data_IF_057568268743
#
_entry.id   IF_057568268743
#
_cell.length_a   1.000
_cell.length_b   1.000
_cell.length_c   1.000
_cell.angle_alpha   90.00
_cell.angle_beta   90.00
_cell.angle_gamma   90.00
#
_symmetry.space_group_name_H-M   'P 1'
#
loop_
_entity.id
_entity.type
_entity.pdbx_description
1 polymer ?
#
# COMPACT_ATOMS: atom_id res chain seq x y z
N UNK A 1 -27.84 -60.43 33.74
CA UNK A 1 -27.28 -60.52 34.69
C UNK A 1 -25.90 -59.74 33.78
N UNK A 2 -25.23 -59.04 34.28
CA UNK A 2 -24.75 -58.60 36.05
C UNK A 2 -25.46 -57.24 36.13
N UNK A 3 -26.14 -57.18 37.46
CA UNK A 3 -26.91 -56.18 38.11
C UNK A 3 -25.50 -55.18 38.87
N UNK A 4 -26.01 -54.23 39.83
CA UNK A 4 -25.28 -52.90 40.61
C UNK A 4 -24.24 -52.32 40.65
N UNK A 5 -24.22 -50.94 41.43
CA UNK A 5 -25.12 -50.59 42.51
C UNK A 5 -24.67 -49.37 43.10
N UNK A 6 -25.75 -48.03 42.68
CA UNK A 6 -25.29 -46.70 44.17
C UNK A 6 -26.26 -46.07 43.43
N UNK A 7 -26.92 -44.87 43.99
CA UNK A 7 -27.56 -44.23 45.28
C UNK A 7 -26.66 -43.00 45.56
N UNK A 8 -27.36 -42.08 46.27
CA UNK A 8 -26.93 -40.73 46.46
C UNK A 8 -27.83 -39.47 45.56
N UNK A 9 -28.59 -38.97 45.73
CA UNK A 9 -29.84 -38.53 46.74
C UNK A 9 -29.30 -36.81 47.41
N UNK A 10 -29.30 -36.02 46.58
CA UNK A 10 -29.85 -35.07 48.07
C UNK A 10 -31.14 -33.58 46.54
N UNK A 11 -31.76 -33.65 47.27
CA UNK A 11 -33.01 -32.33 47.32
C UNK A 11 -32.48 -30.91 47.11
N UNK A 12 -32.52 -30.15 46.43
CA UNK A 12 -33.55 -28.69 46.64
C UNK A 12 -34.54 -27.97 45.83
N UNK A 13 -35.66 -27.61 45.85
CA UNK A 13 -36.14 -26.60 45.12
C UNK A 13 -36.12 -25.15 45.42
N UNK A 14 -36.23 -24.04 44.29
CA UNK A 14 -36.93 -23.10 44.97
C UNK A 14 -37.33 -22.59 43.11
N UNK A 15 -38.60 -21.91 43.18
CA UNK A 15 -39.39 -21.23 42.16
C UNK A 15 -39.14 -20.14 42.04
N UNK A 16 -39.01 -18.94 41.13
CA UNK A 16 -39.84 -17.62 41.00
C UNK A 16 -39.76 -17.39 39.72
N UNK A 17 -41.12 -17.15 39.48
CA UNK A 17 -41.53 -16.54 37.70
C UNK A 17 -40.84 -14.91 38.69
N UNK A 18 -40.57 -13.73 37.63
CA UNK A 18 -41.05 -12.67 37.78
C UNK A 18 -40.07 -11.74 36.30
N UNK A 19 -41.58 -11.02 35.95
CA UNK A 19 -41.58 -10.41 34.93
C UNK A 19 -41.14 -8.42 35.26
N UNK A 20 -40.57 -7.91 34.44
CA UNK A 20 -40.69 -6.55 34.07
C UNK A 20 -39.58 -5.82 35.31
N UNK A 21 -39.27 -4.92 34.57
CA UNK A 21 -38.75 -3.32 34.28
C UNK A 21 -37.10 -3.14 35.22
N UNK A 22 -35.64 -2.63 34.49
CA UNK A 22 -34.70 -2.89 35.33
C UNK A 22 -33.30 -1.95 34.61
N UNK A 23 -33.59 -1.56 33.56
CA UNK A 23 -32.64 -0.34 33.32
C UNK A 23 -31.17 -0.64 32.36
N UNK A 24 -30.74 0.43 31.84
CA UNK A 24 -29.52 -0.07 30.98
C UNK A 24 -29.29 -0.24 29.80
N UNK A 25 -29.93 -0.26 28.64
CA UNK A 25 -29.01 -0.28 27.47
C UNK A 25 -27.43 0.09 27.38
N UNK A 26 -26.89 -1.06 27.27
CA UNK A 26 -25.59 -0.27 27.32
C UNK A 26 -25.74 -0.25 25.64
N UNK A 27 -24.97 0.75 24.85
CA UNK A 27 -25.01 0.80 23.99
C UNK A 27 -23.94 0.14 22.92
N UNK A 28 -24.72 -1.04 21.89
CA UNK A 28 -23.83 -1.42 21.39
C UNK A 28 -22.69 -0.51 20.06
N UNK A 29 -21.96 -0.30 20.38
CA UNK A 29 -20.75 -0.05 19.41
C UNK A 29 -20.99 -1.03 18.64
N UNK A 30 -21.58 -0.08 17.68
CA UNK A 30 -21.48 -0.95 16.33
C UNK A 30 -19.90 -0.49 15.54
N UNK A 31 -18.89 -1.43 16.44
CA UNK A 31 -18.25 -1.56 15.48
C UNK A 31 -18.65 -1.05 14.10
N UNK A 32 -17.77 0.06 13.36
CA UNK A 32 -18.09 0.14 12.00
C UNK A 32 -16.74 -0.13 11.71
N UNK A 33 -16.44 -1.71 11.46
CA UNK A 33 -15.47 -2.38 10.32
C UNK A 33 -15.68 -1.14 9.25
N UNK A 34 -15.75 -0.34 9.48
CA UNK A 34 -15.43 0.78 7.41
C UNK A 34 -14.65 -0.79 6.96
N UNK A 35 -15.13 -0.97 5.82
CA UNK A 35 -14.21 -2.24 5.09
C UNK A 35 -13.26 -1.33 4.00
N UNK A 36 -12.42 -1.35 5.23
CA UNK A 36 -10.94 -0.43 4.67
C UNK A 36 -10.28 -1.58 3.44
N UNK A 37 -10.68 -1.34 2.58
CA UNK A 37 -10.41 -2.33 1.12
C UNK A 37 -8.82 -2.32 1.29
N UNK A 38 -8.60 -4.17 1.55
CA UNK A 38 -7.26 -4.65 1.59
C UNK A 38 -6.59 -4.15 0.32
N UNK A 39 -5.24 -3.49 1.08
CA UNK A 39 -4.41 -3.29 -0.33
C UNK A 39 -4.09 -4.31 -0.98
N UNK A 40 -3.84 -3.88 -2.70
CA UNK A 40 -3.84 -5.09 -3.26
C UNK A 40 -2.41 -5.39 -3.54
N UNK A 41 -1.40 -4.39 -3.29
CA UNK A 41 -0.18 -3.62 -3.50
C UNK A 41 0.98 -5.09 -2.61
N UNK A 42 1.80 -5.49 -3.49
CA UNK A 42 2.92 -6.29 -3.15
C UNK A 42 3.93 -5.41 -3.07
N UNK A 43 4.23 -5.42 -1.77
CA UNK A 43 5.99 -4.21 -1.37
C UNK A 43 7.10 -5.33 -1.25
N UNK A 44 8.24 -4.81 -1.71
CA UNK A 44 9.51 -5.73 -1.68
C UNK A 44 10.29 -4.77 -2.43
N UNK A 45 11.76 -5.59 -2.72
CA UNK A 45 12.70 -5.11 -2.93
C UNK A 45 13.29 -5.39 -4.83
N UNK A 46 13.39 -4.86 -5.61
CA UNK A 46 14.34 -5.56 -6.69
C UNK A 46 15.15 -6.41 -6.49
N UNK A 47 15.04 -7.69 -6.99
CA UNK A 47 16.02 -9.19 -6.39
C UNK A 47 17.15 -8.82 -7.77
N UNK A 48 18.13 -9.38 -7.61
CA UNK A 48 19.23 -9.80 -8.31
C UNK A 48 18.77 -10.73 -10.35
N UNK A 49 17.68 -11.36 -9.94
CA UNK A 49 17.06 -12.26 -10.81
C UNK A 49 15.97 -11.56 -11.67
N UNK A 50 16.30 -10.19 -11.66
CA UNK A 50 15.10 -8.92 -12.43
C UNK A 50 15.70 -9.34 -14.00
N UNK A 51 15.15 -9.00 -15.30
CA UNK A 51 15.59 -8.97 -16.27
C UNK A 51 14.82 -8.45 -17.14
N UNK A 52 14.77 -8.17 -18.88
CA UNK A 52 14.07 -7.44 -19.76
C UNK A 52 12.64 -7.46 -19.23
N UNK A 53 11.88 -9.12 -19.21
CA UNK A 53 10.80 -9.32 -19.32
C UNK A 53 10.01 -9.83 -17.96
N UNK A 54 11.28 -9.81 -16.72
CA UNK A 54 10.27 -10.60 -15.43
C UNK A 54 11.40 -9.76 -14.29
N UNK A 55 10.45 -9.22 -13.49
CA UNK A 55 10.40 -8.94 -12.46
C UNK A 55 10.61 -9.83 -11.15
N UNK A 56 11.88 -9.92 -10.56
CA UNK A 56 12.21 -10.74 -8.83
C UNK A 56 11.66 -9.47 -7.86
N UNK A 57 10.58 -10.04 -7.01
CA UNK A 57 10.36 -8.99 -5.79
C UNK A 57 10.67 -9.73 -4.57
N UNK A 58 11.54 -9.57 -3.95
CA UNK A 58 12.17 -9.88 -2.68
C UNK A 58 11.25 -8.98 -1.85
N UNK A 59 9.82 -9.72 -1.38
CA UNK A 59 8.69 -8.80 -0.71
C UNK A 59 9.33 -8.42 0.62
N UNK A 60 8.75 -7.75 1.56
CA UNK A 60 8.88 -7.25 2.59
C UNK A 60 8.75 -8.17 4.00
N UNK A 61 8.08 -9.45 3.21
CA UNK A 61 8.06 -10.60 4.64
C UNK A 61 9.14 -11.71 4.48
N UNK A 62 10.52 -11.53 3.13
CA UNK A 62 10.94 -11.95 3.04
C UNK A 62 10.65 -13.41 1.88
N UNK A 63 10.00 -13.42 1.36
CA UNK A 63 9.36 -14.28 0.39
C UNK A 63 9.79 -13.71 -1.34
N UNK A 64 10.30 -14.21 -2.25
CA UNK A 64 10.67 -14.47 -3.43
C UNK A 64 9.15 -14.50 -4.73
N UNK A 65 8.92 -13.45 -4.92
CA UNK A 65 7.78 -14.02 -6.04
C UNK A 65 8.51 -13.45 -7.46
N UNK A 66 8.37 -13.88 -8.52
CA UNK A 66 8.74 -13.44 -9.52
C UNK A 66 7.57 -13.35 -10.91
N UNK A 67 7.12 -12.33 -11.11
CA UNK A 67 6.97 -11.87 -12.09
C UNK A 67 7.02 -11.83 -13.58
N UNK A 68 6.07 -11.81 -14.60
CA UNK A 68 6.28 -11.71 -15.77
C UNK A 68 5.93 -9.94 -15.98
N UNK A 69 6.84 -9.66 -16.83
CA UNK A 69 6.60 -8.06 -17.23
C UNK A 69 5.70 -8.36 -18.65
N UNK A 70 5.37 -9.04 -19.29
CA UNK A 70 4.56 -9.13 -20.58
C UNK A 70 3.50 -10.33 -20.14
N UNK A 71 2.19 -9.36 -20.56
CA UNK A 71 0.80 -10.53 -20.16
C UNK A 71 0.72 -11.13 -22.09
N UNK A 72 -0.34 -11.36 -22.48
CA UNK A 72 -0.73 -12.16 -23.68
C UNK A 72 -0.75 -10.95 -24.49
N UNK A 73 -1.26 -10.00 -24.70
CA UNK A 73 -1.44 -8.62 -25.68
C UNK A 73 -0.96 -7.16 -24.87
N UNK A 74 -0.16 -7.03 -23.92
CA UNK A 74 -0.17 -6.27 -22.65
C UNK A 74 1.37 -6.48 -22.04
N UNK A 75 2.03 -5.12 -22.09
CA UNK A 75 3.51 -5.06 -21.35
C UNK A 75 2.58 -3.98 -19.28
N UNK A 76 3.56 -4.46 -18.80
CA UNK A 76 2.71 -3.91 -17.20
C UNK A 76 3.58 -2.05 -17.57
N UNK A 77 2.41 -2.00 -16.32
CA UNK A 77 2.79 -0.56 -16.24
C UNK A 77 4.04 0.15 -15.47
N UNK A 78 5.18 -0.23 -15.95
CA UNK A 78 6.80 0.09 -14.90
C UNK A 78 6.77 1.72 -15.01
N UNK A 79 7.36 2.22 -13.52
CA UNK A 79 6.80 3.26 -13.07
C UNK A 79 8.10 3.73 -12.29
N UNK A 80 8.92 4.72 -12.66
CA UNK A 80 10.39 5.12 -12.16
C UNK A 80 11.43 3.65 -12.57
N UNK A 81 11.57 2.52 -13.19
CA UNK A 81 12.12 1.93 -13.55
C UNK A 81 12.54 0.72 -12.82
N UNK A 82 13.43 -0.45 -13.02
CA UNK A 82 13.52 -1.51 -12.24
C UNK A 82 15.30 -1.32 -12.08
N UNK A 83 15.94 -0.72 -10.80
CA UNK A 83 16.83 -1.49 -10.68
C UNK A 83 17.30 -2.15 -9.47
N UNK A 84 18.30 -3.10 -8.65
CA UNK A 84 18.12 -4.08 -7.95
C UNK A 84 18.62 -3.14 -6.73
N UNK A 85 18.35 -4.05 -5.80
CA UNK A 85 17.92 -3.19 -4.21
C UNK A 85 17.05 -1.99 -4.00
N UNK A 86 16.24 -1.78 -5.24
CA UNK A 86 15.42 -0.51 -4.91
C UNK A 86 13.99 -0.84 -4.15
N UNK A 87 13.16 -0.27 -3.79
CA UNK A 87 11.99 -0.39 -3.07
C UNK A 87 11.13 -0.70 -4.04
N UNK A 88 10.19 -1.62 -4.51
CA UNK A 88 9.12 -1.85 -5.25
C UNK A 88 7.71 -1.76 -5.14
N UNK A 89 6.77 -1.38 -5.20
CA UNK A 89 5.27 -1.30 -4.86
C UNK A 89 4.64 -2.49 -6.48
N UNK A 90 3.97 -3.46 -6.20
CA UNK A 90 3.49 -4.00 -7.71
C UNK A 90 2.23 -4.37 -7.17
N UNK A 91 0.98 -4.23 -8.37
CA UNK A 91 -0.01 -4.40 -8.44
C UNK A 91 0.00 -5.52 -9.39
N UNK A 92 0.02 -6.94 -8.96
CA UNK A 92 -0.10 -8.11 -9.81
C UNK A 92 -1.48 -9.42 -9.48
N UNK A 93 -1.81 -10.04 -10.50
CA UNK A 93 -2.44 -10.92 -11.00
C UNK A 93 -1.78 -12.20 -11.23
N UNK A 94 -2.70 -13.22 -10.99
CA UNK A 94 -2.24 -14.64 -11.83
C UNK A 94 -3.24 -14.50 -13.40
N UNK A 95 -2.82 -15.35 -13.75
CA UNK A 95 -3.21 -15.01 -15.44
C UNK A 95 -3.36 -16.62 -15.61
N UNK A 96 -4.81 -17.26 -15.68
CA UNK A 96 -5.22 -18.03 -16.52
C UNK A 96 -4.19 -18.52 -17.86
N UNK A 97 -4.07 -19.57 -18.54
CA UNK A 97 -2.91 -19.97 -19.41
C UNK A 97 -1.62 -19.31 -19.60
N UNK A 98 -0.94 -18.87 -18.38
CA UNK A 98 0.68 -18.70 -18.42
C UNK A 98 1.09 -19.35 -17.17
N UNK A 99 0.83 -21.02 -17.22
CA UNK A 99 1.53 -22.02 -16.60
C UNK A 99 1.26 -21.32 -14.91
N UNK A 100 0.17 -20.91 -14.35
CA UNK A 100 -0.12 -20.22 -12.66
C UNK A 100 1.57 -18.95 -12.49
N UNK A 101 2.00 -18.29 -13.11
CA UNK A 101 2.86 -17.26 -13.54
C UNK A 101 2.19 -16.11 -12.87
N UNK A 102 2.77 -15.04 -12.18
CA UNK A 102 1.95 -14.03 -11.68
C UNK A 102 2.50 -13.05 -12.77
N UNK A 103 1.46 -11.90 -13.40
CA UNK A 103 1.65 -11.17 -14.66
C UNK A 103 1.48 -9.80 -13.27
N UNK A 104 2.57 -8.47 -13.44
CA UNK A 104 2.85 -7.26 -13.32
C UNK A 104 1.92 -6.14 -14.07
N UNK A 105 1.05 -6.30 -13.64
CA UNK A 105 0.09 -4.61 -14.25
C UNK A 105 0.44 -3.64 -14.05
N UNK A 106 0.94 -3.13 -12.70
CA UNK A 106 1.25 -1.86 -12.16
C UNK A 106 2.58 -2.05 -11.44
N UNK A 107 3.94 -1.42 -11.73
CA UNK A 107 5.13 -1.71 -10.71
C UNK A 107 5.59 0.01 -10.88
N UNK A 108 5.68 -0.01 -9.52
CA UNK A 108 6.04 1.66 -8.79
C UNK A 108 7.44 1.56 -8.54
N UNK A 109 8.31 1.74 -8.36
CA UNK A 109 9.51 2.37 -7.84
C UNK A 109 9.90 3.52 -6.81
N UNK A 110 9.77 2.99 -5.41
CA UNK A 110 8.93 3.74 -4.26
C UNK A 110 10.70 4.24 -4.22
N UNK A 111 11.68 3.59 -4.42
CA UNK A 111 13.03 5.04 -4.33
C UNK A 111 13.20 6.16 -5.32
N UNK A 112 12.69 5.60 -7.12
CA UNK A 112 12.54 6.69 -7.34
C UNK A 112 11.51 7.69 -7.43
N UNK A 113 10.67 7.49 -6.09
CA UNK A 113 9.69 8.51 -5.65
C UNK A 113 10.27 9.75 -5.16
N UNK A 114 11.56 9.45 -4.37
CA UNK A 114 11.85 9.75 -2.75
C UNK A 114 12.93 11.19 -3.68
N UNK A 115 12.82 11.78 -2.89
CA UNK A 115 13.59 13.40 -3.34
C UNK A 115 12.46 14.83 -3.38
N UNK A 116 13.39 15.57 -3.80
CA UNK A 116 12.54 17.34 -4.41
C UNK A 116 12.06 17.38 -5.43
N UNK A 117 10.59 17.59 -5.39
CA UNK A 117 9.66 17.63 -6.74
C UNK A 117 9.60 19.32 -6.67
N UNK A 118 9.74 19.81 -7.72
CA UNK A 118 8.88 21.58 -7.91
C UNK A 118 8.49 21.63 -9.10
N UNK A 119 7.06 22.10 -9.37
CA UNK A 119 6.72 22.98 -10.39
C UNK A 119 6.28 24.41 -10.60
N UNK A 120 6.32 25.26 -11.57
CA UNK A 120 5.98 26.78 -11.15
C UNK A 120 5.41 27.44 -9.93
N UNK A 121 4.81 26.87 -8.77
CA UNK A 121 4.00 27.30 -8.03
C UNK A 121 4.38 26.46 -6.49
N UNK A 122 4.71 25.07 -6.54
CA UNK A 122 5.07 24.43 -5.26
C UNK A 122 6.17 23.68 -5.44
N UNK A 123 6.40 23.64 -4.15
CA UNK A 123 8.13 22.52 -4.02
C UNK A 123 8.05 21.53 -3.24
N UNK A 124 8.06 20.51 -2.84
CA UNK A 124 8.20 19.17 -1.63
C UNK A 124 9.10 18.27 -1.97
N UNK A 125 9.60 17.88 -0.84
CA UNK A 125 10.17 16.61 -0.73
C UNK A 125 9.54 15.53 -0.40
N UNK A 126 9.92 14.47 -1.45
CA UNK A 126 9.03 13.11 -0.61
C UNK A 126 10.14 12.62 0.29
N UNK A 127 10.22 12.20 1.21
CA UNK A 127 11.24 11.70 2.39
C UNK A 127 11.04 10.04 2.17
N UNK A 128 11.71 9.18 2.91
CA UNK A 128 12.12 7.88 3.48
C UNK A 128 10.96 8.11 4.37
N UNK A 129 10.14 6.96 4.73
CA UNK A 129 9.19 6.76 5.77
C UNK A 129 7.89 7.11 5.76
N UNK A 130 7.59 7.62 4.80
CA UNK A 130 6.42 8.09 4.40
C UNK A 130 6.01 9.53 4.68
N UNK A 131 6.95 10.59 4.87
CA UNK A 131 6.49 12.12 5.15
C UNK A 131 7.09 12.84 3.70
N UNK A 132 6.31 13.84 3.88
CA UNK A 132 6.58 14.73 2.81
C UNK A 132 6.75 16.27 3.61
N UNK A 133 7.66 16.82 2.73
CA UNK A 133 8.40 18.01 3.06
C UNK A 133 7.66 19.19 1.99
N UNK A 134 6.76 19.91 2.41
CA UNK A 134 6.53 21.19 1.35
C UNK A 134 7.04 22.37 1.97
N UNK A 135 7.01 23.35 1.03
CA UNK A 135 7.24 24.47 1.20
C UNK A 135 6.55 25.39 2.18
N UNK A 136 7.28 26.29 3.22
CA UNK A 136 6.82 27.55 4.22
C UNK A 136 6.00 28.20 3.35
N UNK A 137 4.60 28.08 4.23
CA UNK A 137 3.44 29.13 3.38
C UNK A 137 2.71 28.66 2.10
N UNK A 138 3.01 27.28 1.34
CA UNK A 138 1.90 26.75 0.83
C UNK A 138 0.51 26.46 1.19
N UNK A 139 -0.65 26.98 0.29
CA UNK A 139 -1.81 26.71 0.90
C UNK A 139 -2.59 25.78 1.58
N UNK A 140 -2.07 24.99 0.34
CA UNK A 140 -2.54 23.16 0.56
C UNK A 140 -1.11 22.20 0.63
N UNK A 141 -0.19 22.38 1.75
CA UNK A 141 0.87 21.02 1.86
C UNK A 141 0.73 19.77 1.39
N UNK A 142 1.78 19.31 1.16
CA UNK A 142 1.86 17.52 1.34
C UNK A 142 2.48 17.59 2.42
N UNK A 143 1.99 16.34 3.55
CA UNK A 143 2.10 15.93 4.81
C UNK A 143 3.09 15.12 4.71
N UNK A 144 2.18 13.78 4.15
CA UNK A 144 2.73 12.27 4.47
C UNK A 144 2.17 11.54 2.86
N UNK A 145 3.00 10.70 2.62
CA UNK A 145 3.22 10.08 1.63
C UNK A 145 2.88 8.43 1.52
N UNK A 146 2.18 7.98 0.48
CA UNK A 146 2.38 6.25 0.86
C UNK A 146 1.53 5.48 -0.81
N UNK A 147 2.19 4.82 -1.50
CA UNK A 147 1.02 4.08 -2.19
C UNK A 147 0.31 3.29 -1.54
N UNK A 148 -1.00 2.62 -2.11
CA UNK A 148 -2.02 2.46 -1.82
C UNK A 148 -2.95 1.89 -3.19
N UNK A 149 -3.44 0.39 -3.26
CA UNK A 149 -3.79 -0.10 -4.43
C UNK A 149 -3.16 0.75 -5.82
N UNK A 150 -2.00 1.03 -5.75
CA UNK A 150 -1.25 1.46 -7.29
C UNK A 150 -1.59 2.74 -6.96
N UNK A 151 -2.18 3.78 -6.46
CA UNK A 151 -2.25 4.75 -6.29
C UNK A 151 -1.48 5.57 -5.51
N UNK A 152 -0.83 7.02 -5.85
CA UNK A 152 0.44 7.34 -5.14
C UNK A 152 -0.91 8.45 -4.24
N UNK A 153 -0.70 8.37 -2.22
CA UNK A 153 -1.28 9.06 -1.88
C UNK A 153 -0.79 10.30 -1.32
N UNK A 154 -0.62 11.46 -1.09
CA UNK A 154 -0.21 12.63 -1.02
C UNK A 154 -0.81 13.39 -0.24
N UNK A 155 -1.09 12.89 1.43
CA UNK A 155 -2.27 13.90 1.66
C UNK A 155 -2.99 15.60 1.88
N UNK A 156 -2.95 15.62 1.94
CA UNK A 156 -4.42 14.98 1.33
C UNK A 156 -5.43 14.22 0.29
N UNK A 157 -4.78 14.85 -1.12
CA UNK A 157 -4.93 14.38 -2.29
C UNK A 157 -4.31 13.05 -2.81
N UNK A 158 -5.32 11.97 -3.65
CA UNK A 158 -4.45 10.82 -3.82
C UNK A 158 -4.62 10.96 -5.72
N UNK A 159 -3.96 10.52 -5.77
CA UNK A 159 -3.45 10.25 -7.57
C UNK A 159 -3.19 8.94 -8.17
N UNK A 160 -3.48 8.96 -9.55
CA UNK A 160 -2.81 7.94 -10.43
C UNK A 160 -1.02 8.46 -10.87
N UNK A 161 -0.29 7.71 -10.68
CA UNK A 161 1.37 7.91 -11.11
C UNK A 161 0.99 7.75 -12.68
N UNK A 162 0.56 9.04 -13.42
CA UNK A 162 1.18 8.95 -14.75
C UNK A 162 1.93 8.57 -15.74
N UNK A 163 3.41 9.26 -15.24
CA UNK A 163 4.50 9.06 -15.63
C UNK A 163 5.71 9.50 -14.88
N UNK A 164 6.63 8.46 -13.96
CA UNK A 164 7.86 8.68 -13.31
C UNK A 164 8.86 8.46 -13.88
N UNK A 165 9.77 9.09 -14.22
CA UNK A 165 11.12 9.66 -14.97
C UNK A 165 12.23 9.56 -13.96
N UNK A 166 13.45 9.44 -14.46
CA UNK A 166 14.65 10.29 -13.47
C UNK A 166 14.72 11.59 -12.94
N UNK A 167 14.18 12.53 -13.87
CA UNK A 167 14.13 14.36 -13.56
C UNK A 167 12.48 14.72 -13.81
N UNK A 168 11.53 13.49 -13.93
CA UNK A 168 10.19 14.25 -13.90
C UNK A 168 9.10 13.16 -12.97
N UNK A 169 7.98 13.66 -12.58
CA UNK A 169 6.83 13.58 -12.13
C UNK A 169 5.62 13.76 -12.96
N UNK A 170 4.48 12.90 -13.43
CA UNK A 170 3.68 13.71 -14.17
C UNK A 170 2.24 12.58 -13.08
N UNK A 171 1.18 13.16 -12.33
CA UNK A 171 0.42 12.86 -11.57
C UNK A 171 -0.70 13.03 -11.56
N UNK A 172 -2.08 12.56 -11.44
CA UNK A 172 -3.23 12.56 -12.05
C UNK A 172 -4.17 12.49 -11.03
N UNK A 173 -5.13 13.51 -10.83
CA UNK A 173 -6.54 13.42 -10.12
C UNK A 173 -7.33 13.70 -10.82
N UNK A 174 -8.60 14.17 -9.94
CA UNK A 174 -9.96 14.50 -11.00
C UNK A 174 -10.00 16.12 -11.39
N UNK A 175 -8.80 16.87 -10.83
CA UNK A 175 -8.62 18.39 -10.96
C UNK A 175 -7.88 18.55 -12.38
N UNK A 176 -7.31 17.35 -12.80
CA UNK A 176 -6.51 17.57 -13.74
C UNK A 176 -5.09 17.17 -13.38
N UNK A 177 -4.11 16.80 -14.61
CA UNK A 177 -2.21 16.13 -14.47
C UNK A 177 -2.02 17.33 -13.83
N UNK A 178 -0.75 16.63 -12.98
CA UNK A 178 0.15 17.62 -12.41
C UNK A 178 1.72 17.41 -12.65
N UNK A 179 2.60 18.43 -13.19
CA UNK A 179 4.04 17.76 -13.79
C UNK A 179 4.77 18.45 -12.76
N UNK A 180 5.73 18.11 -12.31
CA UNK A 180 6.94 18.18 -11.20
C UNK A 180 8.14 17.61 -12.27
N UNK A 181 9.15 18.50 -11.87
CA UNK A 181 10.62 18.79 -12.28
C UNK A 181 11.46 18.41 -10.60
N UNK A 182 12.48 17.01 -10.83
CA UNK A 182 13.26 16.67 -9.81
C UNK A 182 14.21 17.98 -9.83
N UNK A 183 14.15 18.25 -8.68
CA UNK A 183 15.65 19.18 -7.72
C UNK A 183 16.84 18.56 -7.47
N UNK A 184 17.96 18.47 -8.34
CA UNK A 184 19.11 17.96 -7.92
C UNK A 184 19.65 18.94 -7.00
N UNK A 185 19.90 18.37 -5.50
CA UNK A 185 21.07 18.83 -5.24
C UNK A 185 22.52 19.30 -5.58
N UNK A 186 22.48 20.49 -5.69
CA UNK A 186 23.43 20.98 -6.14
C UNK A 186 24.68 20.65 -5.17
N UNK A 187 25.90 20.05 -5.51
CA UNK A 187 27.37 19.57 -4.76
C UNK A 187 27.67 20.71 -4.67
N UNK A 188 27.69 21.54 -3.48
CA UNK A 188 28.38 22.07 -3.30
C UNK A 188 30.51 22.49 -3.64
N UNK A 189 30.84 23.17 -4.54
CA UNK A 189 31.79 22.58 -4.93
C UNK A 189 32.68 23.38 -4.05
N UNK A 190 32.87 22.96 -3.09
CA UNK A 190 34.14 22.83 -2.34
C UNK A 190 35.55 23.28 -2.67
N UNK A 191 35.77 24.82 -2.81
CA UNK A 191 37.14 25.36 -3.51
C UNK A 191 38.04 25.36 -2.19
N UNK A 192 38.59 23.97 -2.49
CA UNK A 192 40.07 24.00 -1.62
C UNK A 192 41.07 24.64 -1.85
#
# INVERSE_FOLDING_TARGET
MKTFRNIILLTCAIIILGCKDGKKSAPVIEILTDSAAVDSTVYGRCGEGTAMHTLELITDKGDTIVYTLEGLDTFSNVQGGLFVGDRIAVIGKHVEGLNEEMYAEKVINLTSLLGTWSSLDKEFEIAEGGHVISSTGEPKPYTEWKVLNGKLILTPDTFEIYSLGPDSLYIENEKGIYGYKRLQKQKQKTNN
#
